data_IF_202087372096
#
_entry.id   IF_202087372096
#
_cell.length_a   1.000
_cell.length_b   1.000
_cell.length_c   1.000
_cell.angle_alpha   90.00
_cell.angle_beta   90.00
_cell.angle_gamma   90.00
#
_symmetry.space_group_name_H-M   'P 1'
#
loop_
_entity.id
_entity.type
_entity.pdbx_description
1 polymer ?
#
# COMPACT_ATOMS: atom_id res chain seq x y z
N UNK A 1 18.07 23.75 -44.12
CA UNK A 1 17.56 23.35 -43.09
C UNK A 1 16.38 23.03 -42.28
N UNK A 2 15.70 21.20 -42.70
CA UNK A 2 15.15 21.35 -42.35
C UNK A 2 14.81 20.93 -40.32
N UNK A 3 13.60 21.88 -40.36
CA UNK A 3 13.47 21.30 -38.87
C UNK A 3 12.95 19.78 -38.07
N UNK A 4 14.22 19.49 -37.63
CA UNK A 4 13.45 18.11 -36.93
C UNK A 4 12.19 18.29 -35.68
N UNK A 5 11.09 18.81 -36.45
CA UNK A 5 10.01 18.50 -35.35
C UNK A 5 9.66 17.22 -35.68
N UNK A 6 10.15 16.29 -35.20
CA UNK A 6 9.42 14.85 -34.62
C UNK A 6 8.10 15.43 -33.57
N UNK A 7 6.83 15.04 -34.13
CA UNK A 7 5.31 14.87 -33.27
C UNK A 7 5.90 13.92 -31.93
N UNK A 8 5.55 14.76 -31.06
CA UNK A 8 6.26 13.91 -29.31
C UNK A 8 5.64 12.90 -29.01
N UNK A 9 3.88 12.71 -30.05
CA UNK A 9 3.28 11.94 -29.81
C UNK A 9 3.34 10.30 -31.39
N UNK A 10 3.88 9.19 -31.50
CA UNK A 10 3.44 8.19 -32.41
C UNK A 10 2.43 8.06 -32.16
N UNK A 11 1.26 7.79 -33.06
CA UNK A 11 0.03 7.30 -33.16
C UNK A 11 0.50 5.34 -33.22
N UNK A 12 -0.22 4.85 -31.39
CA UNK A 12 0.38 3.90 -31.19
C UNK A 12 -1.17 3.17 -31.45
N UNK A 13 -1.34 3.41 -32.77
CA UNK A 13 -2.84 2.37 -32.85
C UNK A 13 -3.14 2.57 -34.18
N UNK A 14 -3.61 1.18 -34.92
CA UNK A 14 -4.23 1.01 -36.22
C UNK A 14 -5.20 2.52 -36.48
N UNK A 15 -5.07 2.36 -37.51
CA UNK A 15 -6.15 3.48 -38.64
C UNK A 15 -7.70 3.53 -37.59
N UNK A 16 -7.63 2.52 -37.77
CA UNK A 16 -9.62 2.09 -36.96
C UNK A 16 -9.22 1.21 -35.94
N UNK A 17 -8.55 1.74 -34.91
CA UNK A 17 -8.60 0.86 -33.70
C UNK A 17 -9.02 2.28 -32.82
N UNK A 18 -9.01 1.91 -31.37
CA UNK A 18 -9.92 2.77 -30.39
C UNK A 18 -8.84 4.10 -30.56
N UNK A 19 -9.91 5.27 -29.96
CA UNK A 19 -9.35 6.57 -29.96
C UNK A 19 -8.56 6.42 -28.57
N UNK A 20 -7.11 5.70 -28.80
CA UNK A 20 -6.53 5.93 -27.64
C UNK A 20 -6.36 7.34 -27.16
N UNK A 21 -5.88 8.56 -27.60
CA UNK A 21 -5.61 9.78 -26.69
C UNK A 21 -6.78 10.18 -25.84
N UNK A 22 -8.59 10.56 -26.63
CA UNK A 22 -9.42 10.48 -25.96
C UNK A 22 -10.12 9.37 -24.66
N UNK A 23 -9.56 8.40 -25.15
CA UNK A 23 -9.28 7.37 -24.07
C UNK A 23 -9.19 7.41 -22.66
N UNK A 24 -7.52 7.92 -22.80
CA UNK A 24 -6.58 8.47 -22.14
C UNK A 24 -6.73 9.25 -21.35
N UNK A 25 -7.42 9.98 -22.17
CA UNK A 25 -8.11 11.94 -21.68
C UNK A 25 -9.11 11.65 -20.80
N UNK A 26 -9.54 11.12 -21.12
CA UNK A 26 -11.41 10.93 -20.55
C UNK A 26 -10.76 9.98 -18.91
N UNK A 27 -10.17 8.79 -19.10
CA UNK A 27 -9.68 7.82 -17.89
C UNK A 27 -8.68 8.85 -16.83
N UNK A 28 -7.81 9.85 -17.48
CA UNK A 28 -7.13 10.39 -16.50
C UNK A 28 -7.87 10.87 -15.60
N UNK A 29 -8.73 12.27 -16.16
CA UNK A 29 -9.50 12.73 -15.36
C UNK A 29 -10.72 11.75 -14.29
N UNK A 30 -11.01 10.87 -14.47
CA UNK A 30 -11.73 9.98 -13.70
C UNK A 30 -10.72 9.68 -12.35
N UNK A 31 -9.52 8.92 -12.58
CA UNK A 31 -8.54 8.68 -11.59
C UNK A 31 -8.26 9.73 -11.06
N UNK A 32 -7.64 10.71 -11.41
CA UNK A 32 -7.61 11.95 -11.15
C UNK A 32 -8.31 12.07 -9.52
N UNK A 33 -9.47 11.75 -10.05
CA UNK A 33 -11.05 12.23 -9.18
C UNK A 33 -10.97 11.19 -8.28
N UNK A 34 -10.77 10.06 -8.79
CA UNK A 34 -11.11 9.02 -7.96
C UNK A 34 -10.11 8.50 -6.73
N UNK A 35 -8.29 8.95 -7.03
CA UNK A 35 -7.71 8.64 -6.49
C UNK A 35 -7.63 10.32 -5.66
N UNK A 36 -7.43 11.49 -5.70
CA UNK A 36 -7.74 12.38 -4.64
C UNK A 36 -8.93 12.55 -3.80
N UNK A 37 -10.30 11.42 -4.24
CA UNK A 37 -11.54 11.42 -3.24
C UNK A 37 -10.80 10.71 -1.81
N UNK A 38 -10.23 9.32 -2.67
CA UNK A 38 -9.49 7.91 -1.97
C UNK A 38 -8.59 8.89 -0.97
N UNK A 39 -7.55 9.94 -1.06
CA UNK A 39 -6.72 10.32 -0.37
C UNK A 39 -7.43 11.45 0.60
N UNK A 40 -8.34 11.94 0.59
CA UNK A 40 -9.26 12.95 1.43
C UNK A 40 -10.26 12.68 1.81
N UNK A 41 -11.06 11.07 1.96
CA UNK A 41 -12.48 10.54 2.33
C UNK A 41 -12.50 11.09 3.40
N UNK A 42 -13.48 11.54 3.45
CA UNK A 42 -13.82 11.73 5.29
C UNK A 42 -14.13 10.62 6.12
N UNK A 43 -14.75 9.63 5.59
CA UNK A 43 -14.70 8.22 6.07
C UNK A 43 -13.85 7.91 6.51
N UNK A 44 -12.65 8.18 5.64
CA UNK A 44 -11.00 7.44 6.49
C UNK A 44 -10.88 8.27 7.54
N UNK A 45 -10.72 9.65 7.39
CA UNK A 45 -10.28 10.81 8.25
C UNK A 45 -11.45 10.01 9.76
N UNK A 46 -12.32 9.84 9.48
CA UNK A 46 -13.29 9.99 10.78
C UNK A 46 -12.67 8.41 11.89
N UNK A 47 -12.37 7.35 10.43
CA UNK A 47 -12.15 6.18 11.32
C UNK A 47 -10.15 6.02 11.67
N UNK A 48 -9.41 7.13 11.50
CA UNK A 48 -8.27 7.35 11.49
C UNK A 48 -8.01 8.24 13.27
N UNK A 49 -9.22 9.10 13.44
CA UNK A 49 -9.56 9.69 14.44
C UNK A 49 -9.61 8.79 15.37
N UNK A 50 -10.83 8.01 14.90
CA UNK A 50 -11.00 6.71 16.36
C UNK A 50 -10.20 5.86 16.59
N UNK A 51 -8.88 5.85 15.15
CA UNK A 51 -7.65 4.84 15.75
C UNK A 51 -6.94 5.29 16.23
N UNK A 52 -7.01 6.58 17.12
CA UNK A 52 -6.34 7.44 18.13
C UNK A 52 -5.13 8.56 17.27
N UNK A 53 -5.09 8.59 16.20
CA UNK A 53 -4.36 9.70 15.01
C UNK A 53 -5.04 11.36 16.23
N UNK A 54 -4.76 12.19 16.77
CA UNK A 54 -4.45 13.14 17.10
C UNK A 54 -5.15 14.15 15.55
N UNK A 55 -6.53 14.67 15.83
CA UNK A 55 -7.21 15.98 14.80
C UNK A 55 -6.21 16.48 13.73
N UNK A 56 -4.97 16.93 14.46
CA UNK A 56 -3.89 18.16 13.36
C UNK A 56 -3.35 16.57 12.70
N UNK A 57 -3.09 15.36 12.70
CA UNK A 57 -2.25 14.69 11.88
C UNK A 57 -3.69 13.46 10.88
N UNK A 58 -5.01 13.49 11.54
CA UNK A 58 -6.14 12.30 11.20
C UNK A 58 -6.84 14.05 9.99
N UNK A 59 -6.57 15.20 10.05
CA UNK A 59 -7.75 16.18 9.05
C UNK A 59 -7.03 17.59 9.27
N UNK A 60 -5.91 17.94 10.03
CA UNK A 60 -5.40 19.06 10.33
C UNK A 60 -4.63 19.69 8.85
N UNK A 61 -4.50 21.39 9.11
CA UNK A 61 -3.68 21.85 7.83
C UNK A 61 -2.30 21.78 8.38
N UNK A 62 -1.50 20.99 7.50
CA UNK A 62 -0.30 20.72 6.71
C UNK A 62 0.43 18.90 7.28
N UNK A 63 -0.21 18.39 7.25
CA UNK A 63 -0.38 17.08 7.20
C UNK A 63 -1.81 16.08 7.32
N UNK A 64 -2.64 16.81 6.67
CA UNK A 64 -4.09 15.87 6.02
C UNK A 64 -4.35 14.83 5.73
N UNK A 65 -3.24 13.61 5.60
CA UNK A 65 -3.02 12.79 5.14
C UNK A 65 -2.18 11.57 5.83
N UNK A 66 -1.64 11.99 7.77
CA UNK A 66 -1.06 11.62 8.27
C UNK A 66 -1.82 9.48 8.17
N UNK A 67 -3.32 9.75 8.54
CA UNK A 67 -3.68 7.93 8.23
C UNK A 67 -3.83 7.75 7.01
N UNK A 68 -3.58 8.44 5.94
CA UNK A 68 -3.42 7.44 4.72
C UNK A 68 -1.78 7.22 4.49
N UNK A 69 -0.97 7.87 4.82
CA UNK A 69 0.30 7.31 4.77
C UNK A 69 0.60 6.54 5.60
N UNK A 70 -0.05 6.66 7.39
CA UNK A 70 -0.13 5.15 7.87
C UNK A 70 -0.32 3.96 6.87
N UNK A 71 -1.92 3.75 6.43
CA UNK A 71 -2.64 3.16 5.61
C UNK A 71 -1.34 2.58 4.32
N UNK A 72 -0.89 3.42 3.80
CA UNK A 72 -0.10 3.26 2.77
C UNK A 72 1.55 2.65 3.24
N UNK A 73 1.91 3.20 3.95
CA UNK A 73 3.74 2.19 4.58
C UNK A 73 3.20 0.95 5.15
N UNK A 74 2.21 0.75 5.60
CA UNK A 74 1.65 -0.78 6.54
C UNK A 74 2.34 -2.09 5.76
N UNK A 75 2.44 -1.60 4.76
CA UNK A 75 3.31 -2.87 3.98
C UNK A 75 5.08 -3.08 4.74
N UNK A 76 5.53 -2.00 4.51
CA UNK A 76 6.73 -1.51 4.37
C UNK A 76 7.50 -1.20 6.00
N UNK A 77 6.30 -1.04 6.77
CA UNK A 77 6.18 -0.61 8.26
C UNK A 77 6.99 -1.75 9.60
N UNK A 78 6.98 -2.53 8.91
CA UNK A 78 7.68 -3.55 10.01
C UNK A 78 9.17 -3.58 9.70
N UNK A 79 9.80 -2.96 8.16
CA UNK A 79 11.01 -3.09 7.88
C UNK A 79 11.69 -1.40 8.82
N UNK A 80 10.78 -0.90 9.46
CA UNK A 80 10.93 0.16 10.25
C UNK A 80 11.30 1.78 9.48
N UNK A 81 10.76 3.36 9.67
CA UNK A 81 10.49 4.05 8.96
C UNK A 81 11.52 4.66 7.86
N UNK A 82 13.00 4.12 8.23
CA UNK A 82 14.06 4.41 7.38
C UNK A 82 13.57 3.81 5.81
N UNK A 83 12.64 2.70 6.38
CA UNK A 83 12.70 1.60 4.76
C UNK A 83 11.40 2.95 3.93
N UNK A 84 10.27 3.20 4.94
CA UNK A 84 9.01 3.44 4.45
C UNK A 84 10.17 4.67 3.74
N UNK A 85 10.90 5.67 4.09
CA UNK A 85 11.07 6.91 3.57
C UNK A 85 12.14 6.83 2.60
N UNK A 86 12.74 5.80 2.38
CA UNK A 86 13.30 5.32 1.08
C UNK A 86 12.50 5.23 -0.06
N UNK A 87 11.49 4.22 0.23
CA UNK A 87 10.20 3.43 -0.45
C UNK A 87 9.78 5.08 -1.17
N UNK A 88 8.92 5.32 -0.38
CA UNK A 88 8.34 6.95 -0.93
C UNK A 88 8.91 8.15 -1.54
N UNK A 89 9.74 8.23 -1.86
CA UNK A 89 10.66 9.14 -2.66
C UNK A 89 10.46 10.50 -2.66
N UNK A 90 8.95 10.85 -2.79
CA UNK A 90 8.67 11.68 -2.89
C UNK A 90 7.80 12.75 -1.66
N UNK A 91 7.69 11.86 -0.79
CA UNK A 91 6.45 12.01 0.47
C UNK A 91 7.66 12.47 1.28
N UNK A 92 7.60 13.63 2.47
CA UNK A 92 8.51 14.69 2.88
C UNK A 92 9.40 13.31 4.54
N UNK A 93 10.33 12.89 4.19
CA UNK A 93 11.01 12.31 5.55
C UNK A 93 10.46 12.64 6.84
N UNK A 94 10.49 14.04 7.49
CA UNK A 94 10.06 14.54 8.32
C UNK A 94 8.68 14.02 8.82
N UNK A 95 7.51 14.36 8.03
CA UNK A 95 6.10 13.62 8.16
C UNK A 95 6.11 12.25 8.60
N UNK A 96 7.08 11.03 7.42
CA UNK A 96 7.17 10.08 8.10
C UNK A 96 7.88 9.65 10.02
N UNK A 97 8.97 10.28 9.97
CA UNK A 97 9.78 10.59 11.41
C UNK A 97 8.37 10.81 12.48
N UNK A 98 7.65 11.46 12.22
CA UNK A 98 6.49 12.20 13.62
C UNK A 98 5.53 11.23 13.10
N UNK A 99 4.94 10.56 12.26
CA UNK A 99 4.02 9.02 11.86
C UNK A 99 4.34 8.09 12.52
N UNK A 100 5.19 7.33 12.32
CA UNK A 100 5.87 6.34 13.13
C UNK A 100 5.35 6.25 14.89
N UNK A 101 6.14 7.36 15.38
CA UNK A 101 5.63 7.41 17.00
C UNK A 101 4.32 8.33 17.31
N UNK A 102 3.50 8.75 15.99
CA UNK A 102 2.10 8.87 16.39
C UNK A 102 0.78 7.35 15.93
N UNK A 103 1.51 6.76 15.18
CA UNK A 103 0.50 5.25 15.16
C UNK A 103 1.36 4.64 16.46
N UNK A 104 2.08 4.41 17.12
CA UNK A 104 2.69 3.84 18.47
C UNK A 104 1.98 4.38 19.24
N UNK A 105 2.31 5.46 19.73
CA UNK A 105 1.00 5.93 20.72
C UNK A 105 -0.12 5.51 20.76
N UNK A 106 -0.48 5.54 19.56
CA UNK A 106 -2.26 5.10 19.92
C UNK A 106 -2.51 3.68 20.10
N UNK A 107 -1.59 3.33 20.44
CA UNK A 107 -1.67 2.01 20.54
C UNK A 107 -2.32 0.68 19.46
N UNK A 108 -2.43 1.40 18.02
CA UNK A 108 -2.34 0.48 17.12
C UNK A 108 -1.57 0.13 15.96
N UNK A 109 -1.84 -0.84 15.17
CA UNK A 109 -0.77 -0.91 14.35
C UNK A 109 -1.12 -0.36 12.84
N UNK A 110 -0.10 0.03 11.91
CA UNK A 110 -0.19 0.22 10.72
C UNK A 110 -1.07 -0.33 9.68
N UNK A 111 -1.36 -1.74 10.29
CA UNK A 111 -2.52 -2.81 9.45
C UNK A 111 -3.92 -2.33 9.96
N UNK A 112 -3.90 -1.42 10.88
CA UNK A 112 -5.40 -1.51 10.98
C UNK A 112 -6.04 -0.09 10.28
N UNK A 113 -4.97 0.72 10.55
CA UNK A 113 -4.53 1.90 9.36
C UNK A 113 -5.24 1.78 7.81
N UNK A 114 -4.79 0.77 7.68
CA UNK A 114 -5.06 0.08 6.18
C UNK A 114 -6.19 -0.37 6.11
N UNK A 115 -7.17 -1.45 7.06
CA UNK A 115 -8.39 -1.56 7.26
C UNK A 115 -9.14 -0.93 7.18
N UNK A 116 -9.23 0.28 7.64
CA UNK A 116 -10.09 1.61 8.40
C UNK A 116 -10.08 2.31 7.01
N UNK A 117 -9.05 2.17 5.82
CA UNK A 117 -8.84 3.04 5.01
C UNK A 117 -10.05 2.38 3.69
N UNK A 118 -9.62 0.61 3.63
CA UNK A 118 -10.50 0.07 2.50
C UNK A 118 -11.99 0.12 3.21
N UNK A 119 -12.16 0.13 4.38
CA UNK A 119 -13.46 -0.19 4.91
C UNK A 119 -14.30 1.20 4.77
N UNK A 120 -13.37 2.30 4.81
CA UNK A 120 -13.90 3.92 3.84
C UNK A 120 -13.69 3.71 2.26
N UNK A 121 -13.14 3.49 1.77
CA UNK A 121 -13.42 3.13 0.44
C UNK A 121 -14.42 2.50 -0.37
N UNK A 122 -14.34 1.14 0.39
CA UNK A 122 -15.44 0.49 -0.21
C UNK A 122 -17.28 0.90 0.44
N UNK A 123 -17.35 1.94 1.69
CA UNK A 123 -18.63 2.73 1.94
C UNK A 123 -18.80 3.94 1.09
N UNK A 124 -17.44 4.49 0.87
CA UNK A 124 -17.81 5.86 -0.36
C UNK A 124 -18.15 5.06 -1.32
N UNK A 125 -17.44 4.22 -1.96
CA UNK A 125 -17.95 3.70 -3.44
C UNK A 125 -19.28 3.20 -3.50
N UNK A 126 -19.78 2.70 -2.70
CA UNK A 126 -21.01 2.67 -2.38
C UNK A 126 -22.24 3.77 -2.44
N UNK A 127 -21.49 4.89 -1.46
CA UNK A 127 -22.53 5.83 -1.57
C UNK A 127 -22.22 7.15 -2.67
N UNK A 128 -21.27 6.91 -3.31
CA UNK A 128 -20.96 7.96 -4.07
C UNK A 128 -21.04 7.57 -6.10
N UNK A 129 -20.87 6.51 -5.97
CA UNK A 129 -20.30 5.51 -7.17
C UNK A 129 -21.05 4.34 -7.40
N UNK A 130 -22.46 3.89 -6.72
CA UNK A 130 -22.88 2.54 -6.76
C UNK A 130 -22.72 1.66 -8.02
N UNK A 131 -22.99 2.35 -8.98
CA UNK A 131 -23.04 1.88 -10.30
C UNK A 131 -22.12 1.30 -11.01
N UNK A 132 -20.86 1.22 -10.01
CA UNK A 132 -19.15 0.58 -10.78
C UNK A 132 -19.10 -0.67 -9.98
N UNK A 133 -19.77 -0.70 -8.42
CA UNK A 133 -19.23 -1.22 -7.59
C UNK A 133 -18.94 -2.94 -7.85
N UNK A 134 -20.32 -3.23 -8.94
CA UNK A 134 -20.62 -4.57 -9.36
C UNK A 134 -19.20 -4.79 -10.42
N UNK A 135 -19.41 -4.07 -11.67
CA UNK A 135 -18.16 -4.03 -12.61
C UNK A 135 -16.70 -3.77 -11.94
N UNK A 136 -16.41 -3.25 -10.55
CA UNK A 136 -15.30 -3.52 -10.00
C UNK A 136 -15.37 -5.03 -9.52
N UNK A 137 -16.10 -5.29 -8.76
CA UNK A 137 -16.35 -6.87 -8.07
C UNK A 137 -15.88 -7.84 -9.22
N UNK A 138 -16.75 -7.75 -10.02
CA UNK A 138 -16.12 -8.83 -11.27
C UNK A 138 -14.79 -8.74 -12.24
N UNK A 139 -14.17 -7.81 -11.98
CA UNK A 139 -12.98 -7.55 -12.74
C UNK A 139 -11.82 -7.73 -11.60
N UNK A 140 -12.31 -7.91 -10.48
CA UNK A 140 -11.48 -8.42 -9.27
C UNK A 140 -10.62 -9.90 -9.47
N UNK A 141 -11.51 -10.56 -9.81
CA UNK A 141 -11.13 -12.11 -9.90
C UNK A 141 -10.19 -12.18 -11.01
N UNK A 142 -10.41 -11.83 -12.11
CA UNK A 142 -9.65 -11.61 -13.58
C UNK A 142 -8.07 -10.92 -13.61
N UNK A 143 -8.05 -9.53 -12.44
CA UNK A 143 -6.94 -8.47 -12.38
C UNK A 143 -6.06 -9.49 -11.19
N UNK A 144 -6.59 -9.97 -10.06
CA UNK A 144 -5.55 -9.97 -8.44
C UNK A 144 -4.41 -11.28 -9.60
N UNK A 145 -4.76 -12.28 -10.46
CA UNK A 145 -3.78 -13.70 -10.62
C UNK A 145 -2.63 -12.56 -11.34
N UNK A 146 -2.86 -11.47 -12.61
CA UNK A 146 -1.88 -10.71 -13.04
C UNK A 146 -0.85 -9.87 -12.18
N UNK A 147 -1.50 -9.68 -11.09
CA UNK A 147 -0.50 -8.78 -10.27
C UNK A 147 0.23 -9.61 -9.50
N UNK A 148 -0.27 -10.65 -9.12
CA UNK A 148 0.53 -11.89 -8.15
C UNK A 148 1.73 -12.57 -8.51
N UNK A 149 2.19 -12.21 -9.97
CA UNK A 149 3.69 -12.86 -10.26
C UNK A 149 4.25 -11.56 -10.29
N UNK A 150 4.36 -10.36 -9.88
CA UNK A 150 5.45 -9.23 -10.34
C UNK A 150 6.32 -9.48 -8.97
N UNK A 151 7.47 -9.96 -9.34
CA UNK A 151 8.69 -9.71 -7.97
C UNK A 151 9.34 -8.70 -8.51
N UNK A 152 8.75 -8.08 -7.23
CA UNK A 152 9.66 -6.78 -6.60
C UNK A 152 8.61 -5.48 -6.53
N UNK A 153 7.42 -5.36 -6.46
CA UNK A 153 6.08 -4.47 -6.91
C UNK A 153 5.14 -4.76 -5.92
N UNK A 154 4.72 -5.72 -6.37
CA UNK A 154 3.55 -6.28 -5.69
C UNK A 154 3.93 -7.46 -4.00
N UNK A 155 4.75 -7.61 -3.89
CA UNK A 155 5.09 -7.86 -2.60
C UNK A 155 4.98 -7.40 -1.41
N UNK A 156 4.96 -5.83 -1.28
CA UNK A 156 4.29 -4.77 -0.39
C UNK A 156 2.86 -5.50 -0.22
N UNK A 157 1.67 -5.67 -1.48
CA UNK A 157 0.69 -5.32 -1.39
C UNK A 157 -0.09 -6.68 -1.05
N UNK A 158 0.39 -7.97 -0.93
CA UNK A 158 0.13 -9.78 -0.37
C UNK A 158 0.61 -9.95 1.00
N UNK A 159 -0.32 -10.24 1.37
CA UNK A 159 -0.53 -10.77 2.62
C UNK A 159 0.76 -12.04 3.00
N UNK A 160 1.12 -13.00 2.08
CA UNK A 160 1.24 -14.45 1.72
C UNK A 160 2.91 -14.62 1.73
N UNK A 161 4.16 -13.11 1.49
CA UNK A 161 4.76 -13.29 1.22
C UNK A 161 6.11 -13.10 1.86
N UNK A 162 5.26 -12.17 2.72
CA UNK A 162 6.23 -11.41 3.88
C UNK A 162 6.52 -11.95 5.37
N UNK A 163 5.57 -13.64 5.58
CA UNK A 163 6.60 -14.36 6.56
C UNK A 163 7.52 -15.18 6.35
N UNK A 164 7.88 -15.64 4.63
CA UNK A 164 9.76 -16.04 4.32
C UNK A 164 10.25 -14.79 4.59
N UNK A 165 10.01 -13.61 4.83
CA UNK A 165 11.14 -12.47 4.47
C UNK A 165 11.46 -12.33 5.48
N UNK A 166 10.86 -12.06 6.71
CA UNK A 166 11.05 -11.70 8.16
C UNK A 166 11.85 -12.57 8.86
N UNK A 167 11.36 -13.99 8.77
CA UNK A 167 12.68 -15.36 9.37
C UNK A 167 13.99 -15.43 8.45
N UNK A 168 13.91 -14.70 7.22
CA UNK A 168 15.61 -14.69 6.60
C UNK A 168 15.63 -12.88 7.10
N UNK A 169 15.48 -12.03 7.59
CA UNK A 169 16.23 -10.83 8.28
C UNK A 169 16.48 -11.28 9.91
N UNK A 170 15.92 -12.32 10.41
CA UNK A 170 16.13 -12.51 11.65
C UNK A 170 17.48 -13.66 11.79
N UNK A 171 17.40 -14.46 10.72
CA UNK A 171 18.49 -15.56 10.46
C UNK A 171 20.18 -14.62 10.18
N UNK A 172 19.69 -13.67 9.38
CA UNK A 172 21.04 -12.94 9.31
C UNK A 172 21.19 -11.99 10.38
N UNK A 173 20.64 -11.71 11.41
CA UNK A 173 20.91 -10.95 12.92
C UNK A 173 21.25 -11.87 13.75
N UNK A 174 21.11 -12.99 13.84
CA UNK A 174 21.74 -14.26 14.23
C UNK A 174 22.97 -14.67 14.15
N UNK A 175 23.51 -14.72 12.93
CA UNK A 175 24.70 -14.98 12.27
C UNK A 175 24.70 -16.51 11.99
N UNK A 176 23.58 -17.04 11.70
CA UNK A 176 23.28 -17.96 11.10
C UNK A 176 23.37 -18.55 9.34
N UNK A 177 24.93 -19.12 9.12
CA UNK A 177 25.20 -19.39 7.93
C UNK A 177 23.92 -20.08 7.03
N UNK A 178 23.73 -20.20 5.93
CA UNK A 178 22.25 -20.32 5.56
C UNK A 178 22.19 -21.74 4.76
N UNK A 179 22.97 -22.16 5.13
CA UNK A 179 22.95 -24.11 4.95
C UNK A 179 22.05 -24.85 5.95
N UNK A 180 21.41 -24.19 6.87
CA UNK A 180 20.38 -24.71 7.41
C UNK A 180 19.35 -24.91 7.09
N UNK A 181 18.38 -23.90 5.58
CA UNK A 181 17.05 -23.89 5.64
C UNK A 181 16.82 -25.10 3.91
N UNK A 182 17.19 -26.16 4.41
CA UNK A 182 16.69 -27.63 3.90
C UNK A 182 15.68 -28.25 4.38
N UNK A 183 14.71 -28.30 3.10
CA UNK A 183 13.54 -28.82 3.08
C UNK A 183 13.07 -30.18 4.18
N UNK A 184 13.23 -29.88 5.22
CA UNK A 184 12.75 -31.41 6.04
C UNK A 184 12.08 -30.86 7.38
N UNK A 185 10.52 -31.27 7.20
CA UNK A 185 10.01 -31.35 8.36
C UNK A 185 10.58 -31.89 9.94
N UNK A 186 10.27 -30.65 10.86
CA UNK A 186 11.08 -30.97 12.33
C UNK A 186 10.08 -31.13 12.90
N UNK A 187 9.70 -32.34 13.36
CA UNK A 187 8.51 -33.03 14.57
C UNK A 187 9.24 -32.06 15.71
N UNK A 188 8.37 -31.49 16.73
CA UNK A 188 8.73 -30.93 17.49
C UNK A 188 8.58 -31.97 18.93
N UNK A 189 9.87 -32.35 18.67
CA UNK A 189 10.31 -33.15 20.31
C UNK A 189 11.10 -32.34 20.72
N UNK A 190 10.11 -31.78 22.46
CA UNK A 190 10.33 -31.46 23.81
C UNK A 190 11.86 -31.54 23.72
N UNK A 191 12.05 -30.20 24.19
CA UNK A 191 13.12 -29.97 25.86
C UNK A 191 12.56 -28.08 25.34
N UNK A 192 11.73 -27.34 26.64
CA UNK A 192 11.95 -26.29 27.22
C UNK A 192 10.75 -25.97 28.65
N UNK A 193 10.81 -27.12 29.15
CA UNK A 193 10.26 -26.64 30.40
C UNK A 193 11.51 -26.62 31.19
N UNK A 194 11.78 -25.33 31.32
CA UNK A 194 12.38 -24.62 32.90
C UNK A 194 12.71 -23.09 32.01
N UNK A 195 12.14 -22.34 32.32
CA UNK A 195 12.14 -20.64 32.80
C UNK A 195 11.13 -20.06 33.02
N UNK A 196 10.60 -20.70 34.45
CA UNK A 196 9.50 -19.89 34.79
C UNK A 196 9.98 -20.76 36.35
N UNK A 197 10.37 -20.20 36.92
CA UNK A 197 10.61 -19.47 38.65
C UNK A 197 10.98 -18.58 38.88
#
# INVERSE_FOLDING_TARGET
MASSELPLWIPVGPPNGPDWPAITARNARSVQTAVGWIFWDPGAVARYEALGLPDYLAAGPGYQAAGYLAARAAPLAPAGPEAVIAAFGSISPLALRVLFPAVARSGRSFLDFWRARDEAVVAGLRAYAPDIVASLEELGPGLWPVWKPYPGWGGCFSRRTWTCRVRMIRCCRAGMRSTACGSGGVTLTERSSRLLA
#
